data_IF_216091307468
#
_entry.id   IF_216091307468
#
_cell.length_a   1.000
_cell.length_b   1.000
_cell.length_c   1.000
_cell.angle_alpha   90.00
_cell.angle_beta   90.00
_cell.angle_gamma   90.00
#
_symmetry.space_group_name_H-M   'P 1'
#
loop_
_entity.id
_entity.type
_entity.pdbx_description
1 polymer ?
#
# COMPACT_ATOMS: atom_id res chain seq x y z
N UNK A 1 3.90 14.02 -12.86
CA UNK A 1 4.74 15.45 -12.15
C UNK A 1 4.06 16.69 -13.07
N UNK A 2 4.07 16.34 -14.25
CA UNK A 2 3.87 17.79 -14.94
C UNK A 2 2.50 18.91 -14.61
N UNK A 3 1.56 18.05 -13.66
CA UNK A 3 0.00 18.89 -13.40
C UNK A 3 0.37 19.73 -12.26
N UNK A 4 0.99 18.63 -11.23
CA UNK A 4 1.42 18.82 -9.73
C UNK A 4 2.39 20.45 -10.08
N UNK A 5 3.54 20.54 -11.01
CA UNK A 5 4.04 21.42 -10.76
C UNK A 5 3.38 22.44 -11.63
N UNK A 6 2.34 22.73 -11.89
CA UNK A 6 1.76 23.68 -12.17
C UNK A 6 0.90 24.47 -11.08
N UNK A 7 0.63 23.09 -9.87
CA UNK A 7 -0.17 24.10 -8.48
C UNK A 7 0.96 23.88 -7.17
N UNK A 8 0.11 23.91 -6.29
CA UNK A 8 1.12 23.89 -5.23
C UNK A 8 0.50 22.84 -4.12
N UNK A 9 0.81 21.69 -5.13
CA UNK A 9 0.56 20.30 -4.37
C UNK A 9 1.35 18.85 -5.30
N UNK A 10 2.37 18.64 -3.65
CA UNK A 10 3.34 18.02 -4.06
C UNK A 10 3.53 16.70 -3.39
N UNK A 11 4.11 15.98 -3.60
CA UNK A 11 4.61 14.44 -2.60
C UNK A 11 5.64 13.38 -4.13
N UNK A 12 6.12 12.35 -3.13
CA UNK A 12 7.03 11.78 -3.69
C UNK A 12 6.51 11.24 -5.08
N UNK A 13 6.65 11.52 -6.09
CA UNK A 13 5.82 10.68 -7.21
C UNK A 13 7.08 9.87 -7.53
N UNK A 14 8.18 9.51 -7.36
CA UNK A 14 9.24 8.83 -7.92
C UNK A 14 8.55 7.62 -6.71
N UNK A 15 8.55 7.55 -5.81
CA UNK A 15 8.44 6.63 -5.07
C UNK A 15 7.26 5.57 -5.03
N UNK A 16 5.92 6.74 -5.38
CA UNK A 16 4.68 6.27 -5.73
C UNK A 16 4.73 5.49 -6.84
N UNK A 17 5.62 5.72 -7.99
CA UNK A 17 5.95 4.98 -9.26
C UNK A 17 6.12 3.64 -8.77
N UNK A 18 7.62 3.74 -8.00
CA UNK A 18 8.49 2.54 -7.57
C UNK A 18 7.63 1.70 -6.85
N UNK A 19 6.67 2.09 -6.04
CA UNK A 19 5.46 1.57 -5.01
C UNK A 19 4.46 0.48 -6.18
N UNK A 20 4.48 1.10 -7.58
CA UNK A 20 3.53 0.79 -8.03
C UNK A 20 3.77 -0.74 -8.80
N UNK A 21 5.13 -0.62 -9.35
CA UNK A 21 6.09 -1.72 -9.51
C UNK A 21 6.44 -2.73 -8.76
N UNK A 22 6.28 -2.00 -7.63
CA UNK A 22 6.65 -3.16 -6.52
C UNK A 22 5.30 -4.04 -6.18
N UNK A 23 4.01 -3.59 -6.15
CA UNK A 23 2.95 -3.90 -5.86
C UNK A 23 2.72 -5.05 -7.46
N UNK A 24 3.12 -4.29 -8.54
CA UNK A 24 3.00 -5.26 -10.01
C UNK A 24 3.83 -7.18 -9.66
N UNK A 25 5.28 -6.61 -9.10
CA UNK A 25 5.98 -7.70 -9.07
C UNK A 25 5.32 -8.74 -7.94
N UNK A 26 4.80 -8.48 -6.75
CA UNK A 26 3.99 -9.02 -5.66
C UNK A 26 2.53 -9.80 -6.29
N UNK A 27 2.46 -9.15 -7.47
CA UNK A 27 0.93 -9.88 -8.17
C UNK A 27 1.56 -11.10 -9.09
N UNK A 28 2.90 -11.08 -9.49
CA UNK A 28 3.77 -12.24 -10.40
C UNK A 28 4.06 -13.25 -8.96
N UNK A 29 4.24 -12.66 -8.16
CA UNK A 29 5.32 -13.63 -7.19
C UNK A 29 4.02 -14.49 -6.75
N UNK A 30 2.44 -13.77 -5.97
CA UNK A 30 1.57 -14.61 -5.38
C UNK A 30 0.36 -14.01 -5.71
N UNK A 31 -0.39 -14.12 -6.30
CA UNK A 31 -1.44 -13.07 -6.93
C UNK A 31 -2.74 -13.48 -5.80
N UNK A 32 -2.50 -14.54 -4.94
CA UNK A 32 -3.53 -14.72 -3.88
C UNK A 32 -2.64 -14.44 -2.35
N UNK A 33 -1.63 -13.52 -2.17
CA UNK A 33 -0.54 -13.34 -0.83
C UNK A 33 -0.03 -11.54 -1.32
N UNK A 34 -0.39 -10.93 -2.37
CA UNK A 34 0.23 -10.25 -2.55
C UNK A 34 -0.36 -8.58 -2.06
N UNK A 35 -1.39 -8.96 -1.31
CA UNK A 35 -2.08 -7.84 -0.11
C UNK A 35 -1.45 -8.05 1.00
N UNK A 36 -0.37 -8.80 1.37
CA UNK A 36 0.12 -8.74 2.86
C UNK A 36 1.19 -8.23 2.76
N UNK A 37 1.49 -7.51 2.08
CA UNK A 37 2.92 -6.60 1.70
C UNK A 37 2.47 -5.54 2.06
N UNK A 38 3.60 -4.33 2.49
CA UNK A 38 3.76 -3.19 2.98
C UNK A 38 4.56 -2.63 2.45
N UNK A 39 4.17 -0.86 1.83
CA UNK A 39 4.72 -0.10 0.93
C UNK A 39 5.00 1.13 2.02
N UNK A 40 6.19 2.23 1.87
CA UNK A 40 6.37 2.94 2.07
C UNK A 40 5.15 3.94 1.70
N UNK A 41 4.60 5.98 2.58
CA UNK A 41 3.95 6.78 2.41
C UNK A 41 5.03 7.19 1.22
N UNK A 42 4.16 8.03 0.14
CA UNK A 42 4.96 9.04 -0.32
C UNK A 42 4.90 10.41 0.11
N UNK A 43 4.08 10.46 0.95
CA UNK A 43 4.14 12.06 2.03
C UNK A 43 4.37 11.78 3.17
N UNK A 44 4.87 10.60 3.50
CA UNK A 44 5.37 10.82 5.09
C UNK A 44 6.83 10.08 5.22
N UNK A 45 7.05 8.76 4.22
CA UNK A 45 8.05 8.42 4.17
C UNK A 45 8.24 6.81 5.18
N UNK A 46 6.97 6.71 6.14
CA UNK A 46 6.13 5.90 6.76
C UNK A 46 5.73 4.57 6.72
N UNK A 47 6.75 3.52 6.48
CA UNK A 47 6.17 2.09 6.43
C UNK A 47 5.07 2.14 6.51
N UNK A 48 3.84 1.13 5.82
CA UNK A 48 2.96 0.81 6.53
C UNK A 48 3.19 -0.15 7.29
N UNK A 49 2.67 -0.88 8.81
CA UNK A 49 2.38 -1.87 9.62
C UNK A 49 2.11 -3.18 8.41
N UNK A 50 2.47 -3.83 8.93
CA UNK A 50 1.84 -5.45 8.71
C UNK A 50 0.42 -5.63 8.66
N UNK A 51 -0.89 -6.05 8.44
CA UNK A 51 -1.49 -6.39 8.77
C UNK A 51 -2.20 -7.46 9.76
N UNK A 52 -2.41 -7.98 11.26
CA UNK A 52 -2.61 -8.49 11.92
C UNK A 52 -3.23 -9.33 11.45
N UNK A 53 -3.87 -10.33 10.33
CA UNK A 53 -4.39 -11.65 9.83
C UNK A 53 -4.13 -11.55 8.30
N UNK A 54 -3.30 -12.70 7.56
CA UNK A 54 -3.28 -13.04 5.76
C UNK A 54 -4.66 -12.69 5.29
N UNK A 55 -4.49 -11.90 4.42
CA UNK A 55 -5.46 -11.82 3.49
C UNK A 55 -6.37 -12.80 3.15
N UNK A 56 -5.77 -13.77 3.46
CA UNK A 56 -6.63 -15.24 2.77
C UNK A 56 -7.68 -15.66 3.43
N UNK A 57 -6.94 -15.10 4.69
CA UNK A 57 -7.83 -15.72 6.22
C UNK A 57 -8.54 -14.55 6.85
N UNK A 58 -8.44 -13.26 6.24
CA UNK A 58 -9.18 -11.77 6.82
C UNK A 58 -10.68 -12.02 6.12
N UNK A 59 -11.60 -13.15 6.49
CA UNK A 59 -12.75 -12.97 6.10
C UNK A 59 -13.90 -11.94 6.16
N UNK A 60 -13.48 -11.57 7.15
CA UNK A 60 -14.54 -10.62 7.88
C UNK A 60 -14.01 -9.10 7.42
N UNK A 61 -14.67 -8.17 6.43
CA UNK A 61 -14.33 -7.02 5.45
C UNK A 61 -15.08 -5.96 6.36
N UNK A 62 -15.48 -5.66 7.71
CA UNK A 62 -15.77 -4.88 8.44
C UNK A 62 -14.29 -4.49 8.62
N UNK A 63 -15.12 -2.73 8.71
CA UNK A 63 -14.30 -1.20 9.49
C UNK A 63 -13.42 -2.32 10.94
N UNK A 64 -14.23 -2.11 12.01
CA UNK A 64 -14.24 -3.02 13.20
C UNK A 64 -13.12 -3.72 13.43
N UNK A 65 -12.91 -5.03 12.32
CA UNK A 65 -12.09 -6.02 12.42
C UNK A 65 -10.64 -5.79 12.02
N UNK A 66 -10.80 -4.92 10.99
CA UNK A 66 -9.77 -4.04 9.91
C UNK A 66 -8.78 -3.17 10.89
N UNK A 67 -9.29 -2.40 11.32
CA UNK A 67 -9.31 -1.37 12.73
C UNK A 67 -8.94 -1.71 14.06
N UNK A 68 -9.39 -3.05 14.14
CA UNK A 68 -9.27 -3.43 15.70
C UNK A 68 -7.78 -4.46 15.59
N UNK A 69 -7.17 -4.22 17.05
CA UNK A 69 -5.86 -4.98 17.42
C UNK A 69 -6.29 -6.11 17.54
N UNK A 70 -5.74 -7.16 17.14
CA UNK A 70 -5.75 -8.37 17.01
C UNK A 70 -4.94 -8.70 18.85
#
# INVERSE_FOLDING_TARGET
>A
KDLSEKVDYSLDWDLAADNFKRWEHHKEESIVSYRDQSHPSPVTNTKAPIHHTPWWEAMDDSAESFLGKS
#
